data_IF_941027162909
#
_entry.id   IF_941027162909
#
_cell.length_a   1.000
_cell.length_b   1.000
_cell.length_c   1.000
_cell.angle_alpha   90.00
_cell.angle_beta   90.00
_cell.angle_gamma   90.00
#
_symmetry.space_group_name_H-M   'P 1'
#
loop_
_entity.id
_entity.type
_entity.pdbx_description
1 polymer ?
#
# COMPACT_ATOMS: atom_id res chain seq x y z
N UNK A 1 14.80 4.54 9.52
CA UNK A 1 16.08 3.22 9.95
C UNK A 1 16.17 2.39 8.99
N UNK A 2 17.62 1.46 8.96
CA UNK A 2 17.98 0.55 8.24
C UNK A 2 16.91 -0.48 8.17
N UNK A 3 16.34 -1.06 7.10
CA UNK A 3 15.07 -2.16 7.59
C UNK A 3 16.49 -3.49 8.04
N UNK A 4 16.51 -3.87 9.32
CA UNK A 4 17.05 -4.87 9.86
C UNK A 4 17.06 -6.10 9.11
N UNK A 5 18.27 -6.73 9.12
CA UNK A 5 18.04 -7.80 7.77
C UNK A 5 17.44 -9.07 8.63
N UNK A 6 17.90 -9.17 10.37
CA UNK A 6 16.95 -10.11 10.42
C UNK A 6 15.66 -10.18 11.00
N UNK A 7 15.03 -8.78 11.30
CA UNK A 7 13.16 -8.57 10.90
C UNK A 7 13.05 -9.34 10.05
N UNK A 8 14.04 -9.27 8.37
CA UNK A 8 13.10 -9.80 7.06
C UNK A 8 13.76 -11.30 7.71
N UNK A 9 14.62 -11.71 8.08
CA UNK A 9 14.62 -13.07 7.81
C UNK A 9 13.49 -13.83 8.71
N UNK A 10 13.23 -13.13 10.11
CA UNK A 10 11.73 -13.69 11.29
C UNK A 10 10.83 -13.64 10.82
N UNK A 11 10.85 -12.37 9.54
CA UNK A 11 9.19 -12.36 8.56
C UNK A 11 8.97 -13.36 8.17
N UNK A 12 10.03 -14.01 7.50
CA UNK A 12 10.36 -14.69 5.95
C UNK A 12 9.87 -16.12 6.75
N UNK A 13 10.39 -16.16 7.83
CA UNK A 13 10.61 -17.83 8.99
C UNK A 13 8.79 -17.57 9.29
N UNK A 14 8.06 -16.65 9.88
CA UNK A 14 7.04 -16.78 10.45
C UNK A 14 6.09 -17.23 9.51
N UNK A 15 6.40 -16.69 8.15
CA UNK A 15 4.97 -16.83 6.90
C UNK A 15 5.63 -18.32 6.19
N UNK A 16 6.87 -18.40 6.17
CA UNK A 16 6.70 -19.94 5.82
C UNK A 16 6.63 -21.29 6.91
N UNK A 17 6.54 -20.77 8.38
CA UNK A 17 5.90 -21.46 9.00
C UNK A 17 4.40 -21.74 9.31
N UNK A 18 3.73 -20.73 9.03
CA UNK A 18 2.37 -20.33 8.69
C UNK A 18 1.80 -20.95 7.12
N UNK A 19 2.48 -21.30 6.39
CA UNK A 19 2.56 -21.96 5.02
C UNK A 19 2.49 -23.48 5.17
N UNK A 20 3.79 -23.92 6.26
CA UNK A 20 3.62 -25.59 6.41
C UNK A 20 2.65 -25.99 7.61
N UNK A 21 2.06 -25.07 7.90
CA UNK A 21 1.06 -25.40 9.32
C UNK A 21 -0.40 -25.71 8.51
N UNK A 22 -0.58 -24.28 7.41
CA UNK A 22 -2.03 -24.49 6.84
C UNK A 22 -2.10 -24.89 5.62
N UNK A 23 -1.19 -25.08 5.08
CA UNK A 23 -1.08 -25.52 3.18
C UNK A 23 -1.89 -24.34 2.73
N UNK A 24 -2.26 -22.97 2.79
CA UNK A 24 -2.97 -22.63 2.57
C UNK A 24 -2.44 -21.68 1.35
N UNK A 25 -2.99 -21.11 -0.11
CA UNK A 25 -2.68 -20.42 -0.93
C UNK A 25 -2.50 -19.11 -0.30
N UNK A 26 -0.70 -18.69 -0.12
CA UNK A 26 -0.45 -17.40 -0.05
C UNK A 26 0.22 -16.48 -1.21
N UNK A 27 -0.12 -15.16 -1.16
CA UNK A 27 0.78 -14.62 -1.88
C UNK A 27 1.59 -13.21 -0.84
N UNK A 28 2.82 -12.80 -1.19
CA UNK A 28 3.50 -12.38 -0.42
C UNK A 28 3.92 -11.21 -1.48
N UNK A 29 3.35 -9.90 -0.54
CA UNK A 29 4.27 -8.38 -1.45
C UNK A 29 4.50 -7.26 -0.67
N UNK A 30 5.73 -7.54 -1.13
CA UNK A 30 6.68 -6.50 0.13
C UNK A 30 6.38 -4.90 -0.93
N UNK A 31 5.91 -4.19 -0.15
CA UNK A 31 5.28 -2.62 -0.62
C UNK A 31 7.15 -1.87 -0.20
N UNK A 32 7.67 -1.24 -1.06
CA UNK A 32 8.73 -0.25 -0.91
C UNK A 32 7.40 1.19 -0.25
N UNK A 33 8.74 2.14 -0.07
CA UNK A 33 8.04 3.38 0.19
C UNK A 33 8.49 4.54 -1.19
N UNK A 34 7.77 5.50 -0.83
CA UNK A 34 8.20 6.61 -1.79
C UNK A 34 9.47 6.96 -2.07
N UNK A 35 10.43 6.64 -1.32
CA UNK A 35 11.94 7.36 -1.57
C UNK A 35 12.35 6.32 -2.33
N UNK A 36 11.84 4.83 -2.46
CA UNK A 36 12.52 4.00 -3.12
C UNK A 36 12.10 4.55 -4.98
N UNK A 37 11.74 5.52 -5.29
CA UNK A 37 11.42 5.70 -6.48
C UNK A 37 11.31 7.32 -6.67
N UNK A 38 11.25 8.01 -6.04
CA UNK A 38 11.76 9.89 -5.72
C UNK A 38 13.35 10.05 -5.11
N UNK A 39 13.81 8.85 -4.98
CA UNK A 39 15.52 9.37 -4.31
C UNK A 39 16.14 10.88 -4.88
N UNK A 40 15.50 11.17 -6.10
CA UNK A 40 16.59 11.87 -7.12
C UNK A 40 16.26 13.50 -7.04
N UNK A 41 15.07 13.57 -6.21
CA UNK A 41 14.84 14.41 -5.34
C UNK A 41 14.73 14.74 -4.34
N UNK A 42 16.07 14.03 -3.78
CA UNK A 42 16.86 14.56 -2.43
C UNK A 42 17.62 15.16 -2.38
N UNK A 43 17.87 16.28 -1.17
CA UNK A 43 19.03 16.96 -1.12
C UNK A 43 20.65 15.97 -1.35
N UNK A 44 21.40 16.36 -1.84
CA UNK A 44 22.89 16.30 -1.79
C UNK A 44 23.22 15.78 -0.27
N UNK A 45 23.49 14.56 0.04
CA UNK A 45 23.67 13.89 1.11
C UNK A 45 23.10 13.52 2.31
N UNK A 46 21.68 13.60 1.42
CA UNK A 46 20.80 13.18 2.89
C UNK A 46 20.94 11.37 2.46
N UNK A 47 20.97 10.74 3.94
CA UNK A 47 20.73 9.13 4.07
C UNK A 47 19.73 8.89 3.49
N UNK A 48 19.65 7.96 2.46
CA UNK A 48 18.59 7.22 1.80
C UNK A 48 19.77 5.19 2.08
N UNK A 49 18.86 4.70 2.10
CA UNK A 49 18.81 3.32 2.28
C UNK A 49 17.91 2.54 1.25
N UNK A 50 18.32 2.15 -0.11
CA UNK A 50 17.89 1.55 -1.06
C UNK A 50 17.71 0.16 -0.49
N UNK A 51 15.84 0.12 -0.93
CA UNK A 51 15.49 -1.07 -0.28
C UNK A 51 14.62 -2.14 -1.49
N UNK A 52 15.40 -2.01 -2.51
CA UNK A 52 15.69 -3.00 -3.58
C UNK A 52 16.30 -4.45 -3.21
N UNK A 53 17.43 -4.83 -2.63
CA UNK A 53 18.34 -5.11 -2.16
C UNK A 53 17.99 -6.25 -1.15
N UNK A 54 17.06 -5.37 -0.26
CA UNK A 54 16.40 -5.56 1.12
C UNK A 54 15.25 -6.57 0.85
N UNK A 55 14.36 -6.06 -0.16
CA UNK A 55 13.16 -6.88 -0.96
C UNK A 55 13.37 -8.16 -1.58
N UNK A 56 14.62 -8.09 -2.45
CA UNK A 56 15.24 -9.54 -2.93
C UNK A 56 15.39 -10.13 -2.23
N UNK A 57 16.27 -9.98 -1.10
CA UNK A 57 16.58 -11.01 0.06
C UNK A 57 15.73 -11.70 0.41
N UNK A 58 14.55 -11.12 1.29
CA UNK A 58 13.34 -10.79 1.83
C UNK A 58 12.44 -12.19 0.86
N UNK A 59 12.47 -12.01 -0.76
CA UNK A 59 11.84 -12.75 -1.44
C UNK A 59 12.21 -14.37 -1.58
N UNK A 60 13.86 -13.55 -1.61
CA UNK A 60 14.40 -15.32 -1.46
C UNK A 60 14.46 -16.08 -0.50
N UNK A 61 14.43 -15.72 0.72
CA UNK A 61 13.89 -16.37 2.10
C UNK A 61 12.71 -16.85 2.07
N UNK A 62 11.79 -16.37 1.40
CA UNK A 62 10.13 -16.64 1.10
C UNK A 62 9.97 -18.13 0.62
N UNK A 63 9.66 -19.39 1.12
CA UNK A 63 9.71 -20.58 0.41
C UNK A 63 9.10 -20.51 -1.29
N UNK A 64 9.38 -21.58 -1.88
CA UNK A 64 9.19 -21.44 -3.23
C UNK A 64 7.60 -21.66 -3.80
N UNK A 65 6.72 -22.59 -2.86
CA UNK A 65 5.56 -22.60 -3.36
C UNK A 65 4.49 -21.50 -2.73
N UNK A 66 4.87 -20.96 -1.54
CA UNK A 66 4.26 -19.16 -1.81
C UNK A 66 4.69 -18.20 -2.69
N UNK A 67 3.18 -17.88 -3.57
CA UNK A 67 3.52 -16.99 -4.59
C UNK A 67 4.09 -15.48 -4.53
N UNK A 68 5.03 -14.96 -4.92
CA UNK A 68 5.21 -13.53 -4.87
C UNK A 68 4.77 -12.54 -6.05
N UNK A 69 4.39 -11.38 -5.74
CA UNK A 69 4.28 -10.37 -6.42
C UNK A 69 5.69 -9.24 -6.17
N UNK A 70 6.03 -9.20 -6.94
CA UNK A 70 6.99 -8.01 -7.23
C UNK A 70 6.73 -6.51 -7.55
N UNK A 71 6.11 -5.70 -6.27
CA UNK A 71 5.65 -4.73 -6.14
C UNK A 71 6.60 -3.46 -6.73
N UNK A 72 7.63 -3.71 -6.21
CA UNK A 72 8.81 -2.83 -6.76
C UNK A 72 8.78 -2.59 -8.42
N UNK A 73 8.92 -3.59 -9.04
CA UNK A 73 9.23 -3.40 -10.35
C UNK A 73 7.65 -2.42 -10.89
N UNK A 74 6.30 -3.57 -10.74
CA UNK A 74 5.16 -2.50 -10.67
C UNK A 74 4.92 -0.94 -10.55
N UNK A 75 5.47 -0.57 -9.40
CA UNK A 75 5.40 0.73 -8.91
C UNK A 75 6.54 1.33 -9.99
N UNK A 76 7.80 1.04 -9.77
CA UNK A 76 8.45 1.63 -10.61
C UNK A 76 8.21 2.19 -12.19
N UNK A 77 7.28 0.97 -12.83
CA UNK A 77 6.71 1.47 -14.20
C UNK A 77 6.46 2.74 -14.22
N UNK A 78 5.35 2.60 -12.74
CA UNK A 78 4.62 3.44 -13.10
C UNK A 78 4.63 4.75 -11.97
N UNK A 79 6.04 5.08 -11.73
CA UNK A 79 6.74 5.85 -11.04
C UNK A 79 6.74 7.28 -11.47
N UNK A 80 6.31 7.59 -12.93
CA UNK A 80 5.72 8.89 -13.24
C UNK A 80 4.25 9.43 -13.03
N UNK A 81 3.40 8.34 -12.49
CA UNK A 81 1.94 8.94 -12.19
C UNK A 81 2.34 8.78 -10.86
N UNK A 82 1.08 9.49 -10.34
CA UNK A 82 0.49 9.92 -8.55
C UNK A 82 0.71 8.16 -7.82
N UNK A 83 1.54 7.90 -7.59
CA UNK A 83 1.49 6.54 -7.36
C UNK A 83 1.70 6.41 -5.78
N UNK A 84 2.57 7.52 -5.23
CA UNK A 84 2.15 7.65 -4.00
C UNK A 84 2.11 9.09 -3.17
N UNK A 85 1.00 9.31 -1.77
CA UNK A 85 1.06 10.46 -1.49
C UNK A 85 2.36 11.48 -0.96
N UNK A 86 2.01 13.07 -1.23
CA UNK A 86 2.87 13.63 -0.63
C UNK A 86 3.29 14.34 0.83
N UNK A 87 2.29 13.83 1.26
CA UNK A 87 2.37 14.21 2.62
C UNK A 87 1.98 13.11 3.62
N UNK A 88 1.65 12.03 3.04
CA UNK A 88 1.52 10.65 4.06
C UNK A 88 2.41 9.88 3.36
N UNK A 89 3.27 8.69 4.55
CA UNK A 89 4.27 7.36 3.92
C UNK A 89 3.31 6.57 3.35
N UNK A 90 2.14 6.67 2.43
CA UNK A 90 1.47 5.76 1.95
C UNK A 90 1.27 5.75 -0.19
N UNK A 91 1.23 4.77 -0.06
CA UNK A 91 0.65 4.79 -1.76
C UNK A 91 -0.68 5.85 -2.08
N UNK A 92 -0.95 6.11 -3.07
CA UNK A 92 -2.36 6.50 -3.61
C UNK A 92 -3.15 5.56 -3.79
N UNK A 93 -4.67 5.61 -4.18
CA UNK A 93 -5.30 4.36 -4.32
C UNK A 93 -5.18 3.72 -6.01
N UNK A 94 -4.66 4.76 -7.05
CA UNK A 94 -4.12 4.34 -8.01
C UNK A 94 -2.98 3.48 -8.03
N UNK A 95 -1.76 3.84 -6.80
CA UNK A 95 -0.58 3.08 -6.67
C UNK A 95 -0.85 1.54 -6.25
N UNK A 96 -1.90 1.32 -5.07
CA UNK A 96 -2.39 0.52 -4.81
C UNK A 96 -3.24 -0.74 -5.55
N UNK A 97 -4.35 0.08 -6.63
CA UNK A 97 -4.88 -0.72 -8.25
C UNK A 97 -3.91 -1.03 -8.77
N UNK A 98 -2.66 -0.54 -8.88
CA UNK A 98 -1.57 -1.38 -9.64
C UNK A 98 -0.85 -2.15 -9.06
N UNK A 99 -0.85 -2.29 -7.77
CA UNK A 99 -0.41 -3.89 -7.40
C UNK A 99 -0.84 -4.84 -7.03
N UNK A 100 -2.52 -4.42 -6.99
CA UNK A 100 -3.65 -5.13 -7.11
C UNK A 100 -4.17 -6.14 -8.14
N UNK A 101 -3.94 -5.71 -9.44
CA UNK A 101 -3.80 -6.33 -10.47
C UNK A 101 -2.79 -7.36 -10.54
N UNK A 102 -1.94 -7.45 -10.41
CA UNK A 102 -0.59 -8.59 -10.06
C UNK A 102 -0.78 -9.43 -9.28
N UNK A 103 -1.24 -9.18 -7.85
CA UNK A 103 -1.60 -10.01 -7.19
C UNK A 103 -2.48 -10.51 -7.04
N UNK A 104 -3.82 -10.66 -7.45
CA UNK A 104 -5.18 -10.67 -8.30
C UNK A 104 -4.64 -11.94 -9.38
N UNK A 105 -4.09 -11.88 -10.35
CA UNK A 105 -3.19 -12.77 -11.33
C UNK A 105 -3.04 -14.25 -10.93
N UNK A 106 -1.62 -13.18 -9.56
CA UNK A 106 -1.01 -15.10 -9.21
C UNK A 106 -1.95 -15.53 -8.34
N UNK A 107 -3.07 -15.08 -7.32
CA UNK A 107 -3.97 -15.62 -6.98
C UNK A 107 -4.48 -16.45 -7.90
N UNK A 108 -4.61 -16.25 -9.06
CA UNK A 108 -5.73 -17.13 -10.17
C UNK A 108 -6.93 -16.67 -10.67
N UNK A 109 -7.23 -15.44 -9.79
CA UNK A 109 -8.39 -15.10 -10.27
C UNK A 109 -8.07 -13.77 -11.62
N UNK A 110 -9.28 -13.12 -12.16
CA UNK A 110 -9.61 -12.04 -13.36
C UNK A 110 -9.19 -10.47 -12.37
N UNK A 111 -8.13 -9.77 -12.47
CA UNK A 111 -8.45 -8.46 -12.14
C UNK A 111 -9.55 -7.47 -12.25
N UNK A 112 -10.35 -6.70 -11.71
CA UNK A 112 -11.16 -6.10 -11.97
C UNK A 112 -10.01 -4.58 -12.75
N UNK A 113 -10.71 -4.16 -14.27
CA UNK A 113 -10.57 -3.35 -15.33
C UNK A 113 -10.69 -2.08 -14.26
N UNK A 114 -10.11 -1.02 -14.82
CA UNK A 114 -9.75 0.27 -14.32
C UNK A 114 -10.83 0.93 -14.64
N UNK A 115 -11.70 0.51 -16.18
CA UNK A 115 -12.91 0.99 -17.00
C UNK A 115 -14.05 0.79 -15.96
N UNK A 116 -14.29 0.10 -14.92
CA UNK A 116 -14.97 -1.04 -13.98
C UNK A 116 -14.95 0.21 -12.75
N UNK A 117 -14.27 1.13 -12.38
CA UNK A 117 -14.48 1.83 -11.69
C UNK A 117 -15.13 3.24 -11.60
N UNK A 118 -15.75 4.13 -10.66
CA UNK A 118 -15.74 5.43 -10.87
C UNK A 118 -14.91 5.71 -9.79
N UNK A 119 -14.04 6.52 -9.94
CA UNK A 119 -13.27 7.65 -9.05
C UNK A 119 -14.12 8.96 -8.78
N UNK A 120 -13.80 9.10 -7.55
CA UNK A 120 -14.18 10.39 -6.71
C UNK A 120 -13.23 10.41 -6.30
N UNK A 121 -13.16 12.26 -6.66
CA UNK A 121 -12.24 13.21 -5.58
C UNK A 121 -12.60 13.20 -4.47
N UNK A 122 -12.01 12.94 -3.68
CA UNK A 122 -12.81 12.74 -2.29
C UNK A 122 -12.29 13.98 -1.45
N UNK A 123 -11.33 14.41 -1.37
CA UNK A 123 -10.28 15.83 -0.92
C UNK A 123 -9.34 15.85 -2.03
N UNK A 124 -8.85 17.52 -2.09
CA UNK A 124 -7.71 18.56 -2.77
C UNK A 124 -7.24 18.19 -2.12
N UNK A 125 -7.31 18.84 -0.50
CA UNK A 125 -6.01 19.73 -0.04
C UNK A 125 -6.19 19.15 1.37
N UNK A 126 -5.88 17.58 1.34
CA UNK A 126 -5.10 16.56 2.42
C UNK A 126 -3.82 16.58 2.51
N UNK A 127 -3.75 16.73 4.28
CA UNK A 127 -2.38 17.36 4.84
C UNK A 127 -2.23 15.86 5.55
N UNK A 128 -1.05 15.08 5.87
CA UNK A 128 -0.45 13.83 6.04
C UNK A 128 0.23 14.14 7.30
N UNK A 129 0.42 12.93 7.91
CA UNK A 129 1.44 12.74 8.84
C UNK A 129 3.24 13.27 8.91
N UNK A 130 3.28 13.17 7.34
CA UNK A 130 4.59 13.96 7.41
C UNK A 130 4.04 15.44 7.25
N UNK A 131 3.44 16.01 6.42
CA UNK A 131 2.85 17.61 7.10
C UNK A 131 2.88 18.19 8.49
N UNK A 132 2.06 17.24 9.00
CA UNK A 132 2.30 17.42 10.68
C UNK A 132 3.90 17.26 11.26
N UNK A 133 4.79 16.67 10.80
CA UNK A 133 6.13 16.91 11.39
C UNK A 133 6.95 17.52 10.93
N UNK A 134 6.75 18.46 9.96
CA UNK A 134 7.35 19.15 9.29
C UNK A 134 6.78 20.58 9.01
N UNK A 135 5.35 20.50 9.00
CA UNK A 135 4.55 21.77 8.98
C UNK A 135 5.04 22.71 8.00
N UNK A 136 5.75 22.37 6.56
CA UNK A 136 5.90 23.12 5.63
C UNK A 136 5.10 23.07 4.37
N UNK A 137 4.79 23.91 4.02
CA UNK A 137 4.25 24.77 3.14
C UNK A 137 4.66 24.33 1.33
N UNK A 138 6.10 24.33 1.71
CA UNK A 138 6.82 23.68 0.03
C UNK A 138 6.13 22.42 -0.50
N UNK A 139 5.14 21.65 -0.18
CA UNK A 139 4.90 20.50 -0.45
C UNK A 139 2.85 20.69 -0.78
N UNK A 140 2.80 20.92 -2.24
CA UNK A 140 1.34 20.83 -2.64
C UNK A 140 0.31 19.52 -1.52
N UNK A 141 -0.60 19.98 -1.01
CA UNK A 141 -1.50 18.97 -0.62
C UNK A 141 -1.76 17.51 -1.23
N UNK A 142 -1.82 16.64 -0.99
CA UNK A 142 -2.85 15.36 -1.21
C UNK A 142 -4.18 15.29 -1.56
N UNK A 143 -4.35 15.33 -3.04
CA UNK A 143 -5.66 14.63 -3.62
C UNK A 143 -5.39 12.96 -3.40
N UNK A 144 -7.35 12.76 -2.60
CA UNK A 144 -7.37 11.65 -2.09
C UNK A 144 -8.66 11.18 -3.17
N UNK A 145 -8.81 9.79 -3.75
CA UNK A 145 -9.23 9.13 -4.80
C UNK A 145 -9.69 7.74 -3.94
N UNK A 146 -10.82 7.77 -3.88
CA UNK A 146 -12.42 6.58 -3.75
C UNK A 146 -12.62 5.59 -5.08
N UNK A 147 -12.37 4.57 -4.91
CA UNK A 147 -12.41 4.11 -6.08
C UNK A 147 -13.81 2.75 -6.18
N UNK A 148 -14.74 3.06 -6.69
CA UNK A 148 -16.01 2.55 -6.43
C UNK A 148 -16.08 1.78 -7.61
N UNK A 149 -16.01 0.19 -7.23
CA UNK A 149 -16.63 -0.35 -8.61
C UNK A 149 -17.86 -0.70 -8.97
N UNK A 150 -18.48 -0.29 -10.25
CA UNK A 150 -19.64 0.04 -10.99
C UNK A 150 -20.88 -1.30 -11.12
N UNK A 151 -20.04 -2.47 -11.44
CA UNK A 151 -20.69 -3.52 -11.91
C UNK A 151 -21.06 -4.20 -10.87
N UNK A 152 -20.49 -4.34 -9.64
CA UNK A 152 -20.29 -5.28 -8.51
C UNK A 152 -20.41 -4.19 -6.85
N UNK A 153 -21.07 -2.71 -7.06
CA UNK A 153 -21.21 -1.95 -6.01
C UNK A 153 -20.91 -3.10 -4.48
N UNK A 154 -20.00 -3.00 -3.79
CA UNK A 154 -19.76 -3.25 -2.46
C UNK A 154 -20.98 -2.75 -1.56
N UNK A 155 -21.75 -3.69 -0.76
CA UNK A 155 -22.50 -3.39 0.61
C UNK A 155 -21.55 -4.33 1.07
N UNK A 156 -21.58 -3.34 2.56
CA UNK A 156 -20.88 -3.50 3.92
C UNK A 156 -21.32 -2.79 4.92
N UNK A 157 -21.43 -3.52 6.55
CA UNK A 157 -21.60 -2.66 7.45
C UNK A 157 -20.10 -2.63 8.41
N UNK A 158 -19.54 -1.47 8.50
CA UNK A 158 -18.12 -1.38 9.24
C UNK A 158 -18.76 -1.27 10.59
N UNK A 159 -18.56 -2.17 11.94
CA UNK A 159 -18.52 -2.23 13.14
C UNK A 159 -17.17 -1.32 13.34
N UNK A 160 -17.14 -0.12 14.59
CA UNK A 160 -16.01 0.42 14.87
C UNK A 160 -16.21 0.05 16.58
N UNK A 161 -15.38 -0.77 17.16
CA UNK A 161 -15.26 -0.17 18.39
C UNK A 161 -14.74 0.53 18.92
N UNK A 162 -15.59 1.53 20.02
CA UNK A 162 -14.40 3.05 20.34
C UNK A 162 -13.71 2.22 21.95
N UNK A 163 -12.54 2.86 22.28
CA UNK A 163 -11.83 2.40 23.51
C UNK A 163 -12.77 2.87 25.05
N UNK A 164 -14.07 3.41 24.50
CA UNK A 164 -14.62 3.18 25.79
C UNK A 164 -15.81 1.88 25.68
N UNK A 165 -15.70 1.00 24.40
CA UNK A 165 -16.65 -0.04 24.28
C UNK A 165 -18.02 0.04 23.48
N UNK A 166 -18.14 1.28 23.71
CA UNK A 166 -19.25 1.84 22.17
C UNK A 166 -19.34 0.82 20.67
N UNK A 167 -20.04 0.96 20.20
CA UNK A 167 -20.02 0.60 18.85
C UNK A 167 -20.59 1.67 17.60
N UNK A 168 -19.89 2.21 16.85
CA UNK A 168 -20.19 3.58 15.94
C UNK A 168 -20.82 2.14 14.67
N UNK A 169 -21.65 1.81 13.44
CA UNK A 169 -21.35 1.46 12.25
C UNK A 169 -21.85 2.31 11.41
N UNK A 170 -21.84 2.23 10.30
CA UNK A 170 -21.37 2.89 8.69
C UNK A 170 -21.62 1.62 7.84
N UNK A 171 -22.35 2.08 6.74
CA UNK A 171 -22.92 1.18 5.43
C UNK A 171 -21.75 2.08 4.33
N UNK A 172 -20.65 2.18 5.02
CA UNK A 172 -19.59 2.39 3.71
C UNK A 172 -18.31 1.76 4.22
N UNK A 173 -17.27 1.46 3.27
CA UNK A 173 -16.09 1.66 3.53
C UNK A 173 -14.96 2.47 4.05
N UNK A 174 -15.48 3.66 3.42
CA UNK A 174 -15.18 4.94 3.81
C UNK A 174 -15.73 5.51 4.54
N UNK A 175 -15.08 6.04 5.52
CA UNK A 175 -15.10 6.90 6.37
C UNK A 175 -15.89 8.47 6.37
N UNK A 176 -16.98 8.98 5.95
CA UNK A 176 -16.99 10.34 5.43
C UNK A 176 -16.71 11.41 6.57
N UNK A 177 -16.47 11.36 7.49
CA UNK A 177 -16.44 12.02 8.53
C UNK A 177 -15.07 12.44 8.77
N UNK A 178 -14.18 11.00 8.42
CA UNK A 178 -13.04 11.22 8.68
C UNK A 178 -12.05 11.71 7.25
N UNK A 179 -12.86 11.96 6.19
CA UNK A 179 -12.56 12.63 4.62
C UNK A 179 -13.26 14.50 4.51
N UNK A 180 -13.65 14.89 5.47
CA UNK A 180 -13.90 16.12 5.69
C UNK A 180 -12.70 17.26 6.51
#
# INVERSE_FOLDING_TARGET
>A
QPLSETALSDTADIINQFYQETELPICVTAIPDAASFYSDAFPDGMPYVEQKPAIKQFYNAIDLHIRKTDAYYILEAESNDYIYYRTFPYWTSYGAYSVYRSVIQKLGFVPISYDHYTVSHVKSDARGALYQATQTDAVMPDLMDVYENNSNPLTCTVTTTLQDGSKKERDSLYDADALQ
#
